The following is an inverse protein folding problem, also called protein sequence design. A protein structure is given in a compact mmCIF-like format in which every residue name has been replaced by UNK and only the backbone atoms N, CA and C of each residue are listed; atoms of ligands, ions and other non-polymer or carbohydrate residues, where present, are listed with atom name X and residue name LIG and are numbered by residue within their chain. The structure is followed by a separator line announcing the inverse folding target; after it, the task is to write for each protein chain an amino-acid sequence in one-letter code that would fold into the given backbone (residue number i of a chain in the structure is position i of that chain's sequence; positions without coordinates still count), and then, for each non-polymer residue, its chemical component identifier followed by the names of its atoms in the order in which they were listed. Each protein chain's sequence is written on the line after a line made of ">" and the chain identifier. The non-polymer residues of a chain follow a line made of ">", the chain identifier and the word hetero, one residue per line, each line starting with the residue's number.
data_IF_999734421236
#
_entry.id   IF_999734421236
#
_cell.length_a   1.000
_cell.length_b   1.000
_cell.length_c   1.000
_cell.angle_alpha   90.00
_cell.angle_beta   90.00
_cell.angle_gamma   90.00
#
_symmetry.space_group_name_H-M   'P 1'
#
loop_
_entity.id
_entity.type
_entity.pdbx_description
1 polymer ?
#
# COMPACT_ATOMS: atom_id res chain seq x y z
N UNK A 1 -14.78 -3.16 16.14
CA UNK A 1 -15.94 -3.10 15.57
C UNK A 1 -16.03 -1.66 14.96
N UNK A 2 -15.90 -2.01 13.26
CA UNK A 2 -15.70 -0.47 12.76
C UNK A 2 -15.23 0.79 12.85
N UNK A 3 -14.00 0.89 13.54
CA UNK A 3 -13.72 1.77 14.25
C UNK A 3 -13.42 3.30 13.27
N UNK A 4 -13.49 2.95 12.43
CA UNK A 4 -13.27 4.30 11.61
C UNK A 4 -14.76 4.89 10.85
N UNK A 5 -15.86 3.99 10.78
CA UNK A 5 -16.91 4.24 10.07
C UNK A 5 -17.90 5.63 10.07
N UNK A 6 -17.60 6.02 11.47
CA UNK A 6 -18.23 7.53 11.62
C UNK A 6 -17.21 8.59 11.03
N UNK A 7 -15.76 8.60 10.70
CA UNK A 7 -15.27 9.77 9.97
C UNK A 7 -15.33 10.18 8.65
N UNK A 8 -15.07 11.00 8.66
CA UNK A 8 -14.79 11.58 7.43
C UNK A 8 -13.47 11.09 7.11
N UNK A 9 -13.42 11.32 5.41
CA UNK A 9 -12.42 10.58 5.14
C UNK A 9 -10.52 11.36 5.18
N UNK A 10 -10.75 12.34 5.54
CA UNK A 10 -9.10 13.28 6.08
C UNK A 10 -8.72 12.58 7.45
N UNK A 11 -10.11 12.67 8.35
CA UNK A 11 -9.36 12.21 9.81
C UNK A 11 -9.61 10.65 9.76
N UNK A 12 -10.05 9.66 8.83
CA UNK A 12 -9.92 8.28 8.59
C UNK A 12 -8.52 8.02 8.52
N UNK A 13 -8.28 8.75 7.60
CA UNK A 13 -6.60 8.30 6.93
C UNK A 13 -6.04 8.84 7.70
N UNK A 14 -5.77 9.60 8.37
CA UNK A 14 -5.02 10.26 9.34
C UNK A 14 -4.79 9.37 10.36
N UNK A 15 -5.86 8.94 11.04
CA UNK A 15 -6.27 7.83 12.01
C UNK A 15 -5.50 6.28 11.79
N UNK A 16 -5.60 6.16 10.57
CA UNK A 16 -5.56 4.74 9.60
C UNK A 16 -4.04 4.34 9.98
N UNK A 17 -3.23 6.07 8.98
CA UNK A 17 -1.69 6.25 9.44
C UNK A 17 -0.99 5.76 10.65
N UNK A 18 -1.53 6.86 11.84
CA UNK A 18 -1.03 6.60 13.21
C UNK A 18 -1.46 5.21 13.89
N UNK A 19 -2.61 4.66 13.76
CA UNK A 19 -2.94 3.25 13.92
C UNK A 19 -1.69 1.95 13.29
N UNK A 20 -1.41 2.19 12.06
CA UNK A 20 -0.40 1.90 11.50
C UNK A 20 0.87 1.83 12.47
N UNK A 21 1.67 2.73 12.44
CA UNK A 21 2.50 3.23 13.57
C UNK A 21 2.34 2.54 14.81
N UNK A 22 1.66 2.82 15.32
CA UNK A 22 1.41 2.43 16.58
C UNK A 22 1.50 0.69 17.14
N UNK A 23 0.79 0.33 15.96
CA UNK A 23 1.02 -1.67 15.68
C UNK A 23 2.24 -1.65 15.25
N UNK A 24 3.29 -0.87 14.18
CA UNK A 24 4.74 -1.12 14.42
C UNK A 24 5.27 -0.95 15.79
N UNK A 25 5.14 -0.28 16.79
CA UNK A 25 5.64 -0.17 17.79
C UNK A 25 5.47 -0.70 18.82
N UNK A 26 3.94 -1.32 19.09
CA UNK A 26 3.70 -2.13 19.97
C UNK A 26 3.58 -3.72 19.73
N UNK A 27 3.98 -4.54 18.82
CA UNK A 27 3.80 -5.45 18.09
C UNK A 27 2.64 -6.34 18.64
N UNK A 28 1.33 -5.76 19.02
CA UNK A 28 0.55 -6.79 19.71
C UNK A 28 -0.78 -7.31 18.60
N UNK A 29 -1.09 -8.00 18.29
CA UNK A 29 -2.14 -8.69 17.79
C UNK A 29 -3.55 -7.61 18.25
N UNK A 30 -4.09 -7.28 17.03
CA UNK A 30 -5.21 -6.62 16.73
C UNK A 30 -6.41 -7.11 16.24
N UNK A 31 -6.93 -7.28 16.88
CA UNK A 31 -8.35 -7.51 15.70
C UNK A 31 -9.64 -6.72 15.55
N UNK A 32 -9.63 -6.27 14.34
CA UNK A 32 -10.98 -5.36 14.38
C UNK A 32 -11.70 -5.35 13.06
N UNK A 33 -12.96 -5.33 13.18
CA UNK A 33 -13.77 -5.63 11.97
C UNK A 33 -14.22 -3.99 11.37
N UNK A 34 -14.77 -4.72 9.88
CA UNK A 34 -14.77 -3.75 8.95
C UNK A 34 -15.43 -4.31 7.69
N UNK A 35 -16.55 -3.29 7.27
CA UNK A 35 -16.79 -3.94 5.70
C UNK A 35 -16.33 -3.63 4.68
N UNK A 36 -15.07 -2.45 4.64
CA UNK A 36 -14.55 -1.22 3.99
C UNK A 36 -13.15 -2.89 3.68
N UNK A 37 -13.09 -3.36 2.29
CA UNK A 37 -12.16 -4.09 2.13
C UNK A 37 -10.81 -3.19 1.83
N UNK A 38 -10.75 -1.63 1.52
CA UNK A 38 -9.36 -1.60 0.99
C UNK A 38 -8.81 -0.62 2.44
N UNK A 39 -10.27 -0.70 3.52
CA UNK A 39 -9.20 -0.16 4.98
C UNK A 39 -8.69 -1.77 5.30
N UNK A 40 -9.24 -3.13 5.03
CA UNK A 40 -8.64 -4.31 5.43
C UNK A 40 -7.27 -4.77 4.69
N UNK A 41 -7.28 -4.45 3.27
CA UNK A 41 -5.51 -4.54 2.81
C UNK A 41 -5.07 -3.15 3.27
N UNK A 42 -5.17 -2.59 3.61
CA UNK A 42 -4.30 -1.47 4.33
C UNK A 42 -3.34 -2.32 5.24
N UNK A 43 -4.16 -2.17 6.34
CA UNK A 43 -4.57 -2.23 8.00
C UNK A 43 -3.62 -3.71 8.45
N UNK A 44 -4.53 -4.88 7.57
CA UNK A 44 -3.85 -5.96 8.57
C UNK A 44 -3.06 -6.72 7.68
N UNK A 45 -2.27 -7.40 8.35
CA UNK A 45 -1.01 -8.51 7.92
C UNK A 45 -2.17 -9.89 7.69
N UNK A 46 -3.02 -10.19 8.24
CA UNK A 46 -4.29 -11.02 7.75
C UNK A 46 -5.49 -10.61 7.68
N UNK A 47 -6.35 -11.34 6.43
CA UNK A 47 -7.49 -10.59 6.77
C UNK A 47 -8.72 -12.15 6.48
N UNK A 48 -10.04 -12.13 7.71
CA UNK A 48 -10.61 -12.65 7.87
C UNK A 48 -11.79 -12.76 6.50
N UNK A 49 -12.22 -12.73 5.43
CA UNK A 49 -13.73 -12.41 4.63
C UNK A 49 -14.32 -13.41 4.74
N UNK A 50 -15.38 -13.34 5.61
CA UNK A 50 -16.55 -13.75 6.46
C UNK A 50 -17.96 -13.10 5.06
N UNK A 51 -18.68 -14.59 4.56
CA UNK A 51 -20.56 -14.07 4.17
C UNK A 51 -21.01 -15.53 5.23
N UNK A 52 -22.59 -14.80 5.37
CA UNK A 52 -23.24 -16.02 6.40
C UNK A 52 -23.08 -16.66 7.60
N UNK A 53 -21.96 -16.07 8.42
CA UNK A 53 -21.91 -15.85 9.64
C UNK A 53 -20.42 -17.49 9.17
N UNK A 54 -19.83 -17.39 8.15
CA UNK A 54 -18.45 -18.61 7.88
C UNK A 54 -17.25 -17.76 7.47
N UNK A 55 -16.28 -18.34 7.52
CA UNK A 55 -15.18 -17.65 7.36
C UNK A 55 -14.62 -18.73 5.50
N UNK A 56 -14.93 -17.77 4.65
CA UNK A 56 -14.52 -18.09 2.66
C UNK A 56 -13.31 -18.16 3.37
N UNK A 57 -12.68 -17.41 3.24
CA UNK A 57 -11.24 -16.70 2.89
C UNK A 57 -10.34 -16.69 4.44
N UNK A 58 -9.19 -16.72 5.03
CA UNK A 58 -8.41 -16.51 5.49
C UNK A 58 -6.86 -16.76 5.13
N UNK A 59 -6.58 -15.15 4.43
CA UNK A 59 -4.96 -15.18 3.76
C UNK A 59 -4.55 -13.90 4.56
N UNK A 60 -3.01 -13.56 3.69
CA UNK A 60 -2.33 -12.56 3.73
C UNK A 60 -3.91 -11.32 2.65
N UNK A 61 -3.70 -10.09 2.41
CA UNK A 61 -4.01 -9.01 1.82
C UNK A 61 -3.47 -9.43 0.40
N UNK A 62 -2.26 -9.47 -0.24
CA UNK A 62 -1.93 -9.97 -1.47
C UNK A 62 -2.12 -11.66 -1.58
N UNK A 63 -2.90 -12.17 -1.01
CA UNK A 63 -3.27 -13.49 -1.75
C UNK A 63 -4.52 -13.40 -2.09
N UNK A 64 -5.38 -12.53 -1.18
CA UNK A 64 -6.98 -12.10 -1.25
C UNK A 64 -7.12 -11.84 -2.25
N UNK A 65 -6.21 -10.81 -3.11
CA UNK A 65 -6.34 -10.06 -4.06
C UNK A 65 -6.01 -10.74 -5.50
N UNK A 66 -4.75 -11.81 -5.24
CA UNK A 66 -4.12 -13.14 -6.58
C UNK A 66 -4.65 -13.66 -6.60
N UNK A 67 -5.90 -14.48 -5.52
CA UNK A 67 -6.65 -15.86 -5.53
C UNK A 67 -7.53 -15.77 -4.95
N UNK A 68 -8.45 -15.21 -4.66
CA UNK A 68 -10.02 -15.29 -4.61
C UNK A 68 -10.54 -16.57 -4.99
N UNK A 69 -11.00 -16.72 -3.33
CA UNK A 69 -11.00 -18.58 -2.99
C UNK A 69 -12.62 -18.25 -3.78
N UNK A 70 -13.32 -17.72 -4.32
CA UNK A 70 -14.61 -17.32 -4.30
C UNK A 70 -15.26 -16.03 -4.96
N UNK A 71 -16.01 -16.72 -6.34
CA UNK A 71 -16.62 -15.10 -6.96
C UNK A 71 -17.10 -14.36 -5.80
N UNK A 72 -17.21 -14.21 -4.96
CA UNK A 72 -18.09 -13.61 -4.00
C UNK A 72 -16.73 -12.35 -3.18
N UNK A 73 -15.54 -12.97 -2.98
CA UNK A 73 -14.60 -12.92 -2.71
C UNK A 73 -13.74 -11.90 -3.81
N UNK A 74 -13.70 -12.49 -5.28
CA UNK A 74 -13.25 -11.47 -6.35
C UNK A 74 -14.21 -9.96 -6.58
N UNK A 75 -15.67 -10.48 -6.38
CA UNK A 75 -16.19 -9.26 -6.34
C UNK A 75 -15.95 -8.27 -5.42
N UNK A 76 -15.65 -8.60 -3.68
CA UNK A 76 -15.35 -7.44 -2.86
C UNK A 76 -14.43 -6.77 -3.39
N UNK A 77 -12.97 -7.51 -3.64
CA UNK A 77 -11.81 -6.68 -3.65
C UNK A 77 -11.78 -5.77 -5.49
N UNK A 78 -12.70 -6.34 -5.91
CA UNK A 78 -12.93 -5.65 -7.40
C UNK A 78 -12.06 -5.64 -8.75
N UNK A 79 -13.03 -5.93 -9.31
CA UNK A 79 -12.27 -6.81 -10.75
C UNK A 79 -10.94 -6.10 -11.56
N UNK A 80 -11.59 -4.51 -11.47
CA UNK A 80 -10.80 -3.37 -12.04
C UNK A 80 -9.77 -2.94 -11.43
N UNK A 81 -9.80 -2.59 -9.91
CA UNK A 81 -9.04 -2.17 -9.38
C UNK A 81 -7.88 -2.95 -8.68
N UNK A 82 -7.71 -4.29 -9.24
CA UNK A 82 -6.75 -5.22 -8.49
C UNK A 82 -5.24 -5.36 -8.53
N UNK A 83 -5.45 -4.55 -9.70
CA UNK A 83 -3.81 -4.36 -9.94
C UNK A 83 -3.41 -3.40 -9.09
N UNK A 84 -3.89 -1.91 -9.09
CA UNK A 84 -3.73 -0.50 -8.32
C UNK A 84 -4.05 -1.47 -6.55
N UNK A 85 -4.63 -1.97 -6.37
CA UNK A 85 -4.58 -1.98 -5.01
C UNK A 85 -3.31 -3.14 -4.79
N UNK A 86 -2.88 -4.01 -5.78
CA UNK A 86 -1.64 -4.50 -5.46
C UNK A 86 -0.15 -4.21 -5.84
N UNK A 87 -0.63 -2.65 -6.41
CA UNK A 87 0.14 -1.28 -6.16
C UNK A 87 0.56 -0.88 -4.49
N UNK A 88 -0.81 -0.82 -4.34
CA UNK A 88 -0.81 0.20 -3.18
C UNK A 88 -0.50 -1.10 -1.13
N UNK A 89 -0.15 -2.01 -2.41
CA UNK A 89 0.59 -3.04 -1.05
C UNK A 89 2.07 -3.21 -0.79
N UNK A 90 2.70 -2.71 -2.29
CA UNK A 90 3.92 -2.84 -2.37
C UNK A 90 4.36 -1.81 -1.85
N UNK A 91 5.74 -1.20 -1.18
CA UNK A 91 6.42 -0.68 -0.73
C UNK A 91 7.37 -0.21 -2.47
N UNK A 92 7.72 1.04 -2.69
CA UNK A 92 8.50 1.94 -4.10
C UNK A 92 10.05 1.02 -3.83
N UNK A 93 10.63 0.95 -2.46
CA UNK A 93 12.04 -0.12 -2.79
C UNK A 93 12.22 -1.52 -2.88
N UNK A 94 10.98 -2.16 -3.18
CA UNK A 94 10.68 -3.38 -3.57
C UNK A 94 10.89 -3.65 -5.22
N UNK A 95 10.72 -2.19 -6.23
CA UNK A 95 10.91 -1.86 -7.65
C UNK A 95 12.43 -1.22 -7.85
N UNK A 96 12.63 0.16 -6.96
CA UNK A 96 13.49 0.55 -7.67
C UNK A 96 14.99 0.59 -7.79
N UNK A 97 15.72 1.01 -8.74
CA UNK A 97 17.17 0.79 -9.12
C UNK A 97 17.50 1.07 -7.88
N UNK A 98 18.44 0.83 -7.00
CA UNK A 98 19.38 1.30 -5.89
C UNK A 98 20.38 2.11 -6.46
N UNK A 99 20.92 3.29 -6.05
CA UNK A 99 22.47 3.59 -6.16
C UNK A 99 23.50 2.71 -5.21
N UNK A 100 24.40 2.67 -5.66
CA UNK A 100 25.75 1.88 -4.96
C UNK A 100 25.60 2.35 -3.37
N UNK A 101 26.21 3.80 -3.38
CA UNK A 101 25.62 4.33 -1.76
C UNK A 101 24.46 5.61 -1.92
N UNK A 102 24.00 5.81 -0.72
CA UNK A 102 23.32 6.92 -0.87
C UNK A 102 23.68 8.02 -0.91
N UNK A 103 23.07 9.03 -1.66
CA UNK A 103 23.68 10.42 -1.70
C UNK A 103 22.84 11.50 -0.87
N UNK A 104 23.85 12.62 -0.62
CA UNK A 104 22.73 13.68 0.01
C UNK A 104 21.79 14.33 -1.03
N UNK A 105 20.75 14.46 -0.85
CA UNK A 105 19.22 15.08 -1.39
C UNK A 105 20.02 16.15 -1.77
N UNK A 106 19.60 16.82 -3.37
CA UNK A 106 19.73 18.03 -3.42
C UNK A 106 18.76 19.00 -3.07
N UNK A 107 19.26 20.67 -2.76
CA UNK A 107 18.26 21.22 -2.18
C UNK A 107 16.84 21.52 -3.12
N UNK A 108 15.81 21.50 -2.10
CA UNK A 108 14.44 21.13 -2.89
C UNK A 108 14.35 20.12 -4.30
N UNK A 109 14.97 19.22 -3.93
CA UNK A 109 14.36 17.81 -4.82
C UNK A 109 13.21 17.26 -4.38
N UNK A 110 12.25 17.26 -4.72
CA UNK A 110 11.16 16.40 -4.58
C UNK A 110 11.31 14.98 -5.18
N UNK A 111 10.96 13.86 -4.05
CA UNK A 111 10.30 12.80 -5.02
C UNK A 111 10.13 11.63 -3.50
N UNK A 112 10.23 10.33 -3.92
CA UNK A 112 9.73 9.13 -3.10
C UNK A 112 10.66 8.92 -2.25
N UNK A 113 9.67 8.36 -0.59
CA UNK A 113 10.30 7.79 0.20
C UNK A 113 10.21 6.08 0.14
N UNK A 114 11.28 5.40 0.24
CA UNK A 114 11.47 3.86 0.32
C UNK A 114 10.02 3.38 0.21
N UNK A 115 9.01 3.67 1.41
CA UNK A 115 8.60 2.86 2.17
C UNK A 115 6.79 3.64 1.37
N UNK A 116 6.91 4.62 1.10
CA UNK A 116 5.77 4.48 -0.01
C UNK A 116 5.32 3.74 -1.23
N UNK A 117 4.05 3.60 -1.49
CA UNK A 117 3.62 2.40 -2.23
C UNK A 117 4.05 2.81 -3.31
N UNK A 118 3.66 1.31 -5.04
CA UNK A 118 4.53 1.55 -5.79
C UNK A 118 2.80 2.64 -6.71
N UNK A 119 1.63 2.45 -5.91
CA UNK A 119 0.44 3.19 -6.88
C UNK A 119 0.47 4.81 -6.36
N UNK A 120 0.92 4.91 -5.14
CA UNK A 120 1.40 6.63 -5.07
C UNK A 120 2.15 7.10 -5.77
N UNK A 121 3.38 6.29 -6.75
CA UNK A 121 4.41 6.45 -7.37
C UNK A 121 4.05 6.51 -8.75
N UNK A 122 3.28 5.46 -8.97
CA UNK A 122 2.50 5.81 -10.44
C UNK A 122 1.80 7.01 -10.42
N UNK A 123 0.76 7.51 -9.65
CA UNK A 123 0.08 8.42 -9.51
C UNK A 123 1.00 9.69 -9.56
N UNK A 124 2.38 9.95 -8.58
CA UNK A 124 2.99 11.23 -8.63
C UNK A 124 3.68 11.28 -10.21
N UNK A 125 3.96 9.69 -10.83
CA UNK A 125 4.65 9.91 -12.09
C UNK A 125 3.37 10.49 -13.58
N UNK A 126 1.97 9.90 -13.25
CA UNK A 126 1.52 9.87 -14.14
C UNK A 126 1.01 11.40 -14.15
N UNK A 127 0.64 12.19 -12.75
CA UNK A 127 0.13 13.44 -12.80
C UNK A 127 1.76 15.05 -13.22
N UNK A 128 2.64 14.35 -13.10
CA UNK A 128 3.60 15.58 -12.99
C UNK A 128 4.47 15.21 -14.62
N UNK A 129 3.94 13.82 -15.09
CA UNK A 129 4.68 13.50 -16.24
C UNK A 129 5.81 12.81 -16.57
N UNK A 130 6.51 12.32 -15.25
CA UNK A 130 7.98 12.19 -15.03
C UNK A 130 7.88 10.60 -15.40
N UNK A 131 9.16 10.50 -16.29
CA UNK A 131 10.03 9.21 -16.57
C UNK A 131 10.16 8.59 -15.53
N UNK A 132 10.90 9.30 -14.42
CA UNK A 132 11.74 8.36 -13.49
C UNK A 132 11.34 9.36 -12.03
N UNK A 133 11.59 9.33 -11.03
CA UNK A 133 11.46 10.12 -9.90
C UNK A 133 12.43 9.16 -8.77
N UNK A 134 13.62 10.45 -7.88
CA UNK A 134 13.92 10.11 -7.07
C UNK A 134 13.28 9.30 -5.52
N UNK A 135 14.40 8.27 -5.04
CA UNK A 135 13.95 7.74 -3.99
C UNK A 135 14.87 7.88 -2.70
N UNK A 136 14.18 8.51 -1.91
CA UNK A 136 14.53 8.60 -0.49
C UNK A 136 14.55 7.63 0.75
N UNK A 137 15.64 8.15 2.19
CA UNK A 137 15.41 7.11 2.66
C UNK A 137 14.44 7.87 3.74
N UNK A 138 14.74 7.01 5.10
CA UNK A 138 14.23 8.36 6.12
C UNK A 138 15.03 9.25 6.55
N UNK A 139 16.27 9.57 6.26
CA UNK A 139 17.37 10.19 6.50
C UNK A 139 17.16 11.47 5.52
N UNK A 140 16.44 11.50 4.71
CA UNK A 140 16.42 12.20 3.69
C UNK A 140 18.10 12.34 2.45
N UNK A 141 18.49 11.06 2.74
CA UNK A 141 19.50 10.36 1.44
C UNK A 141 18.65 10.10 0.65
N UNK A 142 19.30 10.66 -0.93
CA UNK A 142 18.40 9.71 -2.44
C UNK A 142 19.35 8.37 -2.74
N UNK A 143 18.44 7.14 -1.96
CA UNK A 143 18.99 5.76 -2.30
C UNK A 143 18.77 5.28 -3.21
N UNK A 144 17.94 6.00 -4.44
CA UNK A 144 17.83 5.10 -5.85
C UNK A 144 16.94 6.01 -6.30
N UNK A 145 16.53 5.37 -7.73
CA UNK A 145 15.21 5.99 -8.76
C UNK A 145 14.45 4.82 -8.86
N UNK A 146 13.14 5.42 -9.27
CA UNK A 146 12.21 4.39 -9.29
C UNK A 146 11.78 4.99 -11.26
N UNK A 147 11.71 4.27 -12.10
CA UNK A 147 11.61 4.51 -13.55
C UNK A 147 9.81 4.01 -13.79
N UNK A 148 9.25 4.81 -14.44
CA UNK A 148 7.65 4.47 -14.82
C UNK A 148 8.12 3.34 -16.17
N UNK A 149 8.87 3.12 -16.89
CA UNK A 149 9.06 1.61 -17.26
C UNK A 149 9.30 0.35 -16.26
N UNK A 150 9.94 0.13 -15.52
CA UNK A 150 9.70 -1.03 -14.35
C UNK A 150 8.45 -1.26 -13.58
N UNK A 151 8.22 0.15 -12.90
CA UNK A 151 7.11 -0.04 -12.25
C UNK A 151 5.99 -0.40 -13.41
N UNK A 152 5.62 -0.42 -14.53
CA UNK A 152 4.48 -0.95 -15.52
C UNK A 152 4.55 -2.38 -15.67
N UNK A 153 6.54 -3.03 -15.41
CA UNK A 153 6.71 -4.44 -15.98
C UNK A 153 6.45 -4.89 -14.31
N UNK A 154 6.83 -4.58 -13.49
CA UNK A 154 6.84 -5.29 -12.25
C UNK A 154 5.96 -4.62 -11.33
N UNK A 155 4.98 -4.04 -11.26
CA UNK A 155 3.88 -3.53 -10.51
C UNK A 155 2.93 -4.47 -10.21
N UNK A 156 2.78 -5.35 -11.09
CA UNK A 156 1.41 -6.64 -10.93
C UNK A 156 1.57 -8.02 -10.56
#
# INVERSE_FOLDING_TARGET
>A
DEPFGALDAITRENLQLEMLRIQRQVRKTTVFVTHDIDEALRLATRIAVMDQGRIIQHDTPENILRRPASDFVENLVGKQDRGLKLMGLRPVRDLMTPHELPRPAEPGADGLNEEDSLRLALSVMLWQDLPQVAVFNTNGEETGVLSREILMQGGA
#
